data_IF_112647848964
#
_entry.id   IF_112647848964
#
_cell.length_a   1.000
_cell.length_b   1.000
_cell.length_c   1.000
_cell.angle_alpha   90.00
_cell.angle_beta   90.00
_cell.angle_gamma   90.00
#
_symmetry.space_group_name_H-M   'P 1'
#
loop_
_entity.id
_entity.type
_entity.pdbx_description
1 polymer ?
#
# COMPACT_ATOMS: atom_id res chain seq x y z
N UNK A 1 -6.58 -15.10 1.27
CA UNK A 1 -5.90 -14.39 1.47
C UNK A 1 -6.11 -12.97 2.50
N UNK A 2 -4.76 -13.16 3.36
CA UNK A 2 -5.14 -11.52 4.46
C UNK A 2 -5.04 -10.61 3.33
N UNK A 3 -5.83 -9.66 3.12
CA UNK A 3 -5.50 -8.38 2.34
C UNK A 3 -7.21 -7.42 2.75
N UNK A 4 -7.20 -6.70 3.82
CA UNK A 4 -8.27 -6.08 4.36
C UNK A 4 -8.82 -4.55 3.41
N UNK A 5 -10.22 -4.31 4.13
CA UNK A 5 -10.68 -3.04 2.91
C UNK A 5 -11.28 -3.36 1.79
N UNK A 6 -11.04 -2.00 1.19
CA UNK A 6 -11.54 -2.30 -0.24
C UNK A 6 -10.87 -3.17 -0.96
N UNK A 7 -9.70 -3.06 -0.88
CA UNK A 7 -8.40 -3.84 -1.47
C UNK A 7 -9.12 -5.59 -1.69
N UNK A 8 -9.44 -5.89 -0.23
CA UNK A 8 -10.17 -7.25 0.23
C UNK A 8 -11.21 -7.24 -0.87
N UNK A 9 -12.07 -6.14 -1.18
CA UNK A 9 -13.34 -6.58 -2.09
C UNK A 9 -12.63 -6.77 -3.34
N UNK A 10 -11.71 -6.07 -3.58
CA UNK A 10 -11.36 -6.05 -5.40
C UNK A 10 -10.81 -7.61 -5.52
N UNK A 11 -10.14 -8.18 -4.60
CA UNK A 11 -9.39 -9.67 -4.63
C UNK A 11 -10.72 -10.26 -4.46
N UNK A 12 -11.74 -10.54 -3.44
CA UNK A 12 -12.99 -11.55 -3.97
C UNK A 12 -13.53 -11.67 -5.18
N UNK A 13 -13.65 -10.31 -6.15
CA UNK A 13 -14.50 -9.92 -7.58
C UNK A 13 -13.04 -10.51 -8.80
N UNK A 14 -11.84 -10.99 -7.99
CA UNK A 14 -10.93 -11.53 -8.97
C UNK A 14 -10.68 -12.94 -8.71
N UNK A 15 -11.82 -13.42 -7.37
CA UNK A 15 -12.16 -14.89 -6.91
C UNK A 15 -11.07 -15.12 -5.85
N UNK A 16 -10.57 -14.53 -5.67
CA UNK A 16 -10.17 -14.77 -4.02
C UNK A 16 -11.12 -14.61 -2.76
N UNK A 17 -10.84 -15.74 -1.27
CA UNK A 17 -11.26 -15.59 0.02
C UNK A 17 -10.44 -14.62 0.60
N UNK A 18 -10.72 -13.34 0.89
CA UNK A 18 -9.90 -11.82 1.42
C UNK A 18 -10.41 -11.94 2.85
N UNK A 19 -9.76 -12.12 3.88
CA UNK A 19 -9.84 -11.98 5.31
C UNK A 19 -9.22 -10.75 5.65
N UNK A 20 -9.53 -10.41 7.25
CA UNK A 20 -9.15 -9.60 8.08
C UNK A 20 -8.42 -10.19 9.16
N UNK A 21 -7.13 -10.27 9.33
CA UNK A 21 -6.49 -11.07 10.15
C UNK A 21 -5.17 -9.87 10.58
N UNK A 22 -5.68 -9.49 12.05
CA UNK A 22 -4.32 -8.99 13.05
C UNK A 22 -2.80 -9.13 12.85
N UNK A 23 -2.15 -8.34 12.73
CA UNK A 23 -0.79 -8.16 11.96
C UNK A 23 0.42 -9.35 12.66
N UNK A 24 0.01 -9.40 13.86
CA UNK A 24 0.56 -10.72 14.59
C UNK A 24 -0.03 -11.90 14.49
N UNK A 25 -1.17 -12.29 14.02
CA UNK A 25 -1.56 -13.67 13.51
C UNK A 25 -1.69 -14.05 11.94
N UNK A 26 -0.94 -12.87 11.26
CA UNK A 26 -0.58 -13.65 9.73
C UNK A 26 0.64 -14.50 9.68
N UNK A 27 1.36 -14.42 10.15
CA UNK A 27 2.67 -15.74 10.25
C UNK A 27 2.15 -17.08 10.80
N UNK A 28 1.39 -17.10 11.66
CA UNK A 28 0.97 -18.70 11.80
C UNK A 28 -0.56 -18.68 11.30
N UNK A 29 -0.94 -17.85 10.64
CA UNK A 29 -2.22 -18.51 9.76
C UNK A 29 -1.52 -18.84 8.71
N UNK A 30 -0.23 -18.39 7.85
CA UNK A 30 0.17 -18.74 6.82
C UNK A 30 1.05 -20.12 6.91
N UNK A 31 1.86 -19.99 7.98
CA UNK A 31 2.07 -21.33 8.70
C UNK A 31 1.47 -22.60 8.81
N UNK A 32 0.34 -21.87 8.90
CA UNK A 32 -0.86 -23.76 9.33
C UNK A 32 -1.83 -23.95 8.58
N UNK A 33 -1.33 -22.71 7.16
CA UNK A 33 -1.96 -22.93 5.72
C UNK A 33 -3.47 -22.38 5.82
N UNK A 34 -3.96 -21.54 6.93
CA UNK A 34 -5.05 -21.27 7.33
C UNK A 34 -5.38 -20.11 6.15
N UNK A 35 -4.54 -19.44 5.56
CA UNK A 35 -4.58 -19.13 4.72
C UNK A 35 -3.29 -18.91 3.80
N UNK A 36 -3.33 -18.71 2.42
CA UNK A 36 -2.40 -18.93 1.02
C UNK A 36 -1.74 -17.51 0.83
N UNK A 37 -1.78 -16.36 1.20
CA UNK A 37 -1.05 -15.49 0.97
C UNK A 37 -1.56 -14.20 1.88
N UNK A 38 -0.55 -13.62 2.03
CA UNK A 38 -1.20 -11.85 2.38
C UNK A 38 -0.32 -11.09 2.00
N UNK A 39 -0.94 -10.20 2.15
CA UNK A 39 -0.86 -8.68 1.60
C UNK A 39 0.25 -8.00 3.13
N UNK A 40 1.48 -7.17 3.09
CA UNK A 40 1.58 -6.06 4.48
C UNK A 40 2.47 -5.28 3.76
N UNK A 41 3.31 -4.47 4.80
CA UNK A 41 4.03 -3.20 4.37
C UNK A 41 4.50 -2.86 3.10
N UNK A 42 6.07 -4.04 3.38
CA UNK A 42 6.82 -4.09 2.37
C UNK A 42 8.42 -4.60 3.14
N UNK A 43 9.09 -5.16 2.12
CA UNK A 43 10.85 -5.61 2.43
C UNK A 43 10.74 -5.53 4.05
N UNK A 44 11.27 -4.36 4.25
CA UNK A 44 11.77 -4.21 5.82
C UNK A 44 11.01 -4.28 7.06
N UNK A 45 9.86 -4.39 6.70
CA UNK A 45 8.61 -5.24 7.96
C UNK A 45 8.34 -6.28 7.33
N UNK A 46 8.15 -6.55 6.18
CA UNK A 46 7.91 -8.66 5.79
C UNK A 46 9.13 -9.64 6.37
N UNK A 47 10.61 -9.20 6.09
CA UNK A 47 11.43 -9.47 6.95
C UNK A 47 11.48 -9.13 7.97
N UNK A 48 11.12 -8.57 9.10
CA UNK A 48 11.48 -8.48 10.72
C UNK A 48 10.15 -9.50 11.24
N UNK A 49 8.48 -9.86 10.11
CA UNK A 49 7.89 -10.45 10.74
C UNK A 49 8.19 -11.95 10.36
N UNK A 50 9.17 -11.88 9.27
CA UNK A 50 9.68 -13.74 9.01
C UNK A 50 8.83 -14.03 8.05
N UNK A 51 8.24 -13.55 7.16
CA UNK A 51 7.56 -13.89 6.44
C UNK A 51 7.76 -14.86 5.32
N UNK A 52 8.99 -14.46 4.81
CA UNK A 52 9.64 -15.10 3.86
C UNK A 52 9.78 -16.37 4.15
N UNK A 53 9.95 -17.21 5.59
CA UNK A 53 10.16 -18.35 6.29
C UNK A 53 8.86 -19.21 5.57
N UNK A 54 7.49 -18.53 5.52
CA UNK A 54 6.16 -19.46 5.59
C UNK A 54 5.46 -19.13 3.92
N UNK A 55 6.13 -17.70 3.89
CA UNK A 55 5.83 -17.92 2.16
C UNK A 55 6.82 -17.13 1.41
N UNK A 56 7.95 -18.11 0.45
CA UNK A 56 8.46 -17.42 0.07
C UNK A 56 8.49 -17.17 -1.40
N UNK A 57 7.57 -17.01 -2.10
CA UNK A 57 7.16 -16.27 -3.21
C UNK A 57 6.80 -15.07 -3.10
N UNK A 58 7.42 -13.67 -3.34
CA UNK A 58 7.03 -12.40 -3.41
C UNK A 58 6.98 -11.87 -4.54
N UNK A 59 5.82 -11.53 -4.04
CA UNK A 59 4.93 -10.35 -5.95
C UNK A 59 5.12 -9.35 -5.48
N UNK A 60 5.07 -8.06 -6.70
CA UNK A 60 5.20 -6.74 -6.76
C UNK A 60 4.90 -6.46 -8.31
N UNK A 61 4.32 -5.34 -8.49
CA UNK A 61 4.35 -4.57 -7.47
C UNK A 61 2.74 -4.57 -7.18
N UNK A 62 2.33 -4.25 -5.63
CA UNK A 62 1.15 -4.05 -4.94
C UNK A 62 0.09 -3.67 -6.26
N UNK A 63 -0.91 -4.30 -6.66
CA UNK A 63 -1.85 -3.53 -7.36
C UNK A 63 -2.91 -2.84 -6.89
N UNK A 64 -3.13 -3.29 -5.67
CA UNK A 64 -3.87 -2.10 -4.53
C UNK A 64 -3.34 -0.91 -4.17
N UNK A 65 -1.81 -0.51 -3.86
CA UNK A 65 -1.37 0.80 -3.41
C UNK A 65 0.08 0.21 -3.65
N UNK A 66 0.55 1.21 -4.08
CA UNK A 66 2.01 1.62 -4.52
C UNK A 66 2.84 1.73 -2.85
N UNK A 67 2.02 2.38 -1.89
CA UNK A 67 2.24 1.99 -0.54
C UNK A 67 1.27 2.81 0.26
N UNK A 68 1.42 2.63 1.43
CA UNK A 68 0.39 3.01 2.49
C UNK A 68 0.06 4.07 3.01
N UNK A 69 -0.97 4.67 2.89
CA UNK A 69 -1.38 6.19 3.58
C UNK A 69 -1.70 6.05 5.04
N UNK A 70 -0.97 6.52 5.69
CA UNK A 70 -0.76 6.28 6.95
C UNK A 70 -1.87 7.79 7.97
N UNK A 71 -2.55 7.55 8.58
CA UNK A 71 -2.87 8.94 9.11
C UNK A 71 -2.90 8.61 10.99
N UNK A 72 -3.14 9.92 11.38
CA UNK A 72 -3.22 9.91 12.98
C UNK A 72 -4.93 10.37 13.15
N UNK A 73 -5.52 9.62 13.39
CA UNK A 73 -7.01 10.06 14.56
C UNK A 73 -7.05 10.61 15.88
N UNK A 74 -7.85 11.35 15.62
CA UNK A 74 -7.80 12.38 16.76
C UNK A 74 -9.07 12.79 16.91
N UNK A 75 -10.12 12.06 18.41
CA UNK A 75 -11.41 12.79 18.47
C UNK A 75 -11.53 14.25 18.78
N UNK A 76 -12.05 14.46 18.18
CA UNK A 76 -12.39 16.25 17.77
C UNK A 76 -12.84 16.81 18.52
N UNK A 77 -13.69 16.44 19.89
CA UNK A 77 -13.70 17.06 21.12
C UNK A 77 -12.55 16.98 21.85
N UNK A 78 -11.69 16.23 22.18
CA UNK A 78 -10.41 16.79 22.73
C UNK A 78 -9.53 17.28 21.96
N UNK A 79 -9.29 17.38 21.08
CA UNK A 79 -8.64 18.47 20.01
C UNK A 79 -9.11 19.87 20.05
N UNK A 80 -10.11 19.99 20.51
CA UNK A 80 -10.92 21.33 20.38
C UNK A 80 -10.05 21.63 21.61
N UNK A 81 -10.04 21.03 23.04
CA UNK A 81 -9.82 21.43 24.35
C UNK A 81 -8.35 21.88 24.07
N UNK A 82 -7.24 21.17 23.42
CA UNK A 82 -5.78 21.58 23.46
C UNK A 82 -5.58 22.62 23.09
N UNK A 83 -4.52 23.39 23.63
CA UNK A 83 -4.08 24.94 23.39
C UNK A 83 -3.92 24.78 21.84
N UNK A 84 -3.78 25.66 21.43
CA UNK A 84 -3.56 26.40 20.30
C UNK A 84 -2.11 25.65 19.82
N UNK A 85 -1.15 25.98 20.59
CA UNK A 85 0.39 25.49 20.68
C UNK A 85 0.95 23.98 20.72
N UNK A 86 0.02 22.81 20.98
CA UNK A 86 -0.38 22.19 21.39
C UNK A 86 -0.60 21.37 20.01
N UNK A 87 -1.72 21.69 19.17
CA UNK A 87 -2.39 21.60 18.18
C UNK A 87 -1.03 21.90 17.13
N UNK A 88 -0.52 23.12 17.21
CA UNK A 88 0.54 23.82 15.91
C UNK A 88 1.77 22.57 16.99
N UNK A 89 2.18 22.34 18.02
CA UNK A 89 3.13 21.06 17.80
C UNK A 89 2.67 19.51 17.44
N UNK A 90 1.50 19.03 17.24
CA UNK A 90 0.85 18.20 16.96
C UNK A 90 1.19 17.89 15.28
N UNK A 91 0.90 19.40 14.34
CA UNK A 91 0.84 19.15 13.31
C UNK A 91 2.32 19.36 12.58
N UNK A 92 3.01 19.82 13.19
CA UNK A 92 4.35 19.87 13.62
C UNK A 92 5.30 18.47 13.19
N UNK A 93 4.90 17.71 13.45
CA UNK A 93 5.43 16.72 14.71
C UNK A 93 5.06 15.85 13.38
N UNK A 94 3.78 15.51 12.91
CA UNK A 94 3.28 14.55 12.35
C UNK A 94 3.64 14.53 10.36
N UNK A 95 4.36 16.25 10.21
CA UNK A 95 4.75 16.22 9.11
C UNK A 95 6.07 16.15 9.08
N UNK A 96 7.09 16.09 9.93
CA UNK A 96 8.41 15.52 10.18
C UNK A 96 7.71 13.75 9.93
N UNK A 97 7.45 13.15 10.56
CA UNK A 97 7.21 11.80 11.14
C UNK A 97 7.29 11.75 9.45
N UNK A 98 5.94 12.48 8.49
CA UNK A 98 5.92 11.88 7.18
C UNK A 98 7.03 11.46 6.95
N UNK A 99 7.86 12.88 6.72
CA UNK A 99 9.32 13.21 5.78
C UNK A 99 10.16 11.78 6.36
N UNK A 100 10.82 11.57 7.76
CA UNK A 100 11.51 10.88 8.49
C UNK A 100 11.31 9.28 8.31
N UNK A 101 10.08 8.84 8.08
CA UNK A 101 9.44 7.60 8.15
C UNK A 101 9.28 7.42 6.04
N UNK A 102 9.36 8.61 5.15
CA UNK A 102 9.35 7.85 3.93
C UNK A 102 10.70 7.67 3.43
N UNK A 103 11.61 8.75 3.73
CA UNK A 103 13.09 8.62 3.83
C UNK A 103 13.65 6.96 4.55
N UNK A 104 13.25 6.95 5.66
CA UNK A 104 13.58 5.67 6.18
C UNK A 104 13.28 4.49 5.48
N UNK A 105 11.97 4.33 5.09
CA UNK A 105 11.67 2.96 3.98
C UNK A 105 12.30 3.20 2.57
N UNK A 106 12.42 4.53 2.12
CA UNK A 106 13.28 4.21 0.93
C UNK A 106 14.94 3.81 1.49
N UNK A 107 15.31 4.02 2.22
CA UNK A 107 16.75 3.38 2.68
C UNK A 107 16.68 2.04 3.10
N UNK A 108 15.74 1.68 3.71
CA UNK A 108 15.88 0.09 4.58
C UNK A 108 14.96 -0.40 3.43
N UNK A 109 14.32 -0.23 2.75
CA UNK A 109 13.47 -1.47 1.62
C UNK A 109 14.64 -1.79 0.94
N UNK A 110 15.47 -1.43 0.22
CA UNK A 110 16.50 -2.06 -1.03
C UNK A 110 17.45 -2.93 0.09
N UNK A 111 17.57 -2.57 1.09
CA UNK A 111 18.96 -3.53 2.06
C UNK A 111 17.73 -4.74 2.47
N UNK A 112 16.95 -4.76 2.98
CA UNK A 112 15.80 -5.65 3.34
C UNK A 112 15.03 -6.89 2.08
N UNK A 113 15.16 -5.79 0.93
CA UNK A 113 14.91 -6.84 -0.30
C UNK A 113 16.28 -7.89 -0.94
N UNK A 114 17.26 -7.54 -0.61
CA UNK A 114 18.74 -7.97 -0.79
C UNK A 114 19.07 -9.34 -0.13
N UNK A 115 18.87 -8.88 1.21
CA UNK A 115 18.69 -9.90 2.55
C UNK A 115 17.54 -11.25 2.04
N UNK A 116 16.49 -10.78 1.76
CA UNK A 116 15.18 -11.66 1.56
C UNK A 116 15.56 -12.69 -0.21
N UNK A 117 16.36 -11.55 -0.75
CA UNK A 117 16.75 -12.46 -2.15
C UNK A 117 17.84 -13.09 -1.65
N UNK A 118 18.56 -13.08 -0.94
CA UNK A 118 20.05 -13.88 -0.32
C UNK A 118 19.42 -15.05 0.53
N UNK A 119 18.66 -15.22 0.82
CA UNK A 119 17.59 -16.04 1.67
C UNK A 119 16.76 -16.73 0.98
N UNK A 120 16.79 -16.97 -0.65
CA UNK A 120 16.15 -17.77 -1.45
C UNK A 120 14.40 -17.50 -1.60
N UNK A 121 14.25 -16.36 -1.46
CA UNK A 121 12.77 -15.72 -1.67
C UNK A 121 12.83 -15.19 -3.15
N UNK A 122 11.80 -15.59 -3.93
CA UNK A 122 11.54 -15.79 -5.28
C UNK A 122 10.67 -14.49 -5.36
N UNK A 123 11.33 -13.19 -5.84
CA UNK A 123 10.74 -12.38 -6.40
C UNK A 123 10.08 -12.36 -7.73
N UNK A 124 8.95 -12.34 -7.60
CA UNK A 124 8.00 -12.11 -9.00
C UNK A 124 6.96 -10.94 -9.55
N UNK A 125 7.02 -10.98 -10.62
CA UNK A 125 6.22 -9.88 -10.79
C UNK A 125 4.79 -10.27 -11.36
N UNK A 126 3.38 -9.53 -10.78
CA UNK A 126 2.21 -9.94 -11.37
C UNK A 126 2.09 -9.36 -12.36
N UNK A 127 1.60 -10.30 -13.43
CA UNK A 127 1.73 -10.09 -15.00
C UNK A 127 0.99 -9.63 -15.07
N UNK A 128 1.07 -8.16 -16.41
CA UNK A 128 0.35 -7.13 -16.63
C UNK A 128 -1.73 -7.59 -16.89
N UNK A 129 -2.03 -9.09 -17.73
CA UNK A 129 -3.03 -9.36 -17.20
C UNK A 129 -4.15 -9.30 -15.91
N UNK A 130 -3.22 -9.81 -14.71
CA UNK A 130 -3.54 -9.45 -13.38
C UNK A 130 -3.66 -7.99 -13.50
N UNK A 131 -2.46 -7.21 -13.60
CA UNK A 131 -2.37 -5.59 -13.62
C UNK A 131 -3.84 -5.23 -14.10
N UNK A 132 -4.06 -5.47 -14.77
CA UNK A 132 -4.84 -4.43 -15.93
C UNK A 132 -6.77 -5.32 -15.11
N UNK A 133 -6.68 -6.79 -15.21
CA UNK A 133 -8.27 -6.89 -14.09
C UNK A 133 -8.10 -6.82 -12.92
N UNK A 134 -7.12 -6.11 -12.12
CA UNK A 134 -7.31 -5.39 -11.10
C UNK A 134 -7.60 -3.76 -10.89
N UNK A 135 -7.03 -3.44 -12.37
CA UNK A 135 -7.26 -1.91 -12.25
C UNK A 135 -9.07 -2.17 -13.09
N UNK A 136 -9.21 -2.83 -13.60
CA UNK A 136 -10.53 -2.62 -14.68
C UNK A 136 -11.79 -2.97 -13.38
N UNK A 137 -11.36 -3.67 -12.02
CA UNK A 137 -12.54 -4.75 -11.10
C UNK A 137 -12.46 -3.07 -10.66
N UNK A 138 -11.58 -2.48 -10.07
CA UNK A 138 -11.45 -1.27 -8.78
C UNK A 138 -11.94 -0.09 -9.43
N UNK A 139 -12.08 -0.12 -10.68
CA UNK A 139 -13.03 1.17 -11.49
C UNK A 139 -14.27 0.45 -11.37
N UNK A 140 -14.65 -0.26 -11.73
CA UNK A 140 -16.37 -0.88 -11.84
C UNK A 140 -16.57 -0.77 -10.24
N UNK A 141 -16.14 -0.93 -8.89
CA UNK A 141 -16.18 -0.89 -7.89
C UNK A 141 -16.13 0.71 -7.18
N UNK A 142 -15.10 1.08 -8.02
CA UNK A 142 -15.51 2.89 -7.58
C UNK A 142 -16.74 3.84 -7.94
N UNK A 143 -17.10 3.18 -9.30
CA UNK A 143 -18.65 3.81 -9.70
C UNK A 143 -19.37 3.27 -9.34
N UNK A 144 -19.72 1.89 -8.78
CA UNK A 144 -20.73 1.82 -7.85
C UNK A 144 -20.84 2.49 -6.69
N UNK A 145 -19.58 2.21 -5.93
CA UNK A 145 -20.13 3.17 -4.89
C UNK A 145 -20.03 4.58 -4.68
N UNK A 146 -19.49 5.32 -6.07
CA UNK A 146 -19.84 6.70 -6.17
C UNK A 146 -21.21 6.54 -6.79
N UNK A 147 -21.80 6.06 -7.08
CA UNK A 147 -23.60 5.58 -7.18
C UNK A 147 -24.12 5.68 -5.79
N UNK A 148 -23.57 5.07 -5.37
CA UNK A 148 -24.24 5.07 -3.92
C UNK A 148 -24.09 6.35 -2.74
N UNK A 149 -23.20 6.21 -2.75
CA UNK A 149 -22.73 7.43 -1.76
C UNK A 149 -21.86 9.06 -2.49
N UNK A 150 -23.03 10.04 -2.24
CA UNK A 150 -22.79 11.39 -2.66
C UNK A 150 -21.23 11.81 -2.20
N UNK A 151 -21.13 11.61 -1.47
CA UNK A 151 -19.76 12.26 -0.29
C UNK A 151 -18.46 11.50 -1.01
N UNK A 152 -18.60 10.04 -1.27
CA UNK A 152 -17.73 9.48 -2.39
C UNK A 152 -17.66 9.62 -3.37
N UNK A 153 -18.35 10.20 -4.19
CA UNK A 153 -18.50 10.38 -5.39
C UNK A 153 -18.00 12.08 -5.77
N UNK A 154 -18.12 12.86 -4.68
CA UNK A 154 -17.33 14.32 -4.46
C UNK A 154 -15.91 14.03 -4.38
N UNK A 155 -15.76 12.92 -3.18
CA UNK A 155 -14.42 12.77 -2.91
C UNK A 155 -13.51 12.19 -4.22
N UNK A 156 -13.89 11.10 -4.87
CA UNK A 156 -13.52 10.85 -5.42
C UNK A 156 -13.20 11.08 -6.91
N UNK A 157 -14.00 11.97 -7.39
CA UNK A 157 -14.06 13.02 -8.56
C UNK A 157 -12.93 13.86 -8.45
N UNK A 158 -12.39 14.62 -6.86
CA UNK A 158 -11.74 15.16 -7.33
C UNK A 158 -10.09 14.55 -7.47
N UNK A 159 -10.20 12.93 -6.07
CA UNK A 159 -9.02 12.36 -6.10
C UNK A 159 -8.99 11.96 -7.61
N UNK A 160 -9.18 11.73 -8.69
CA UNK A 160 -9.42 11.21 -10.32
C UNK A 160 -8.63 12.30 -11.35
N UNK A 161 -9.25 13.61 -10.20
CA UNK A 161 -8.51 14.74 -11.46
C UNK A 161 -6.93 14.87 -11.14
N UNK A 162 -6.75 14.66 -9.56
CA UNK A 162 -5.55 15.19 -9.15
C UNK A 162 -4.23 14.41 -9.57
N UNK A 163 -4.93 12.81 -9.03
CA UNK A 163 -4.55 11.49 -10.14
C UNK A 163 -3.67 11.62 -11.29
N UNK A 164 -4.82 12.02 -12.03
CA UNK A 164 -4.09 12.28 -13.80
C UNK A 164 -3.60 12.73 -13.63
N UNK A 165 -3.54 14.34 -13.24
CA UNK A 165 -2.32 15.43 -13.43
C UNK A 165 -1.11 14.84 -12.85
N UNK A 166 -1.31 14.24 -11.43
CA UNK A 166 0.40 13.56 -11.16
C UNK A 166 0.78 12.80 -11.82
N UNK A 167 0.09 12.12 -12.11
CA UNK A 167 0.68 10.78 -13.42
C UNK A 167 1.37 11.30 -14.43
N UNK A 168 0.31 12.12 -15.23
CA UNK A 168 1.34 13.32 -16.79
C UNK A 168 2.35 14.13 -16.06
N UNK A 169 2.26 14.43 -15.11
CA UNK A 169 3.76 15.45 -14.35
C UNK A 169 4.98 14.38 -14.36
N UNK A 170 4.49 13.19 -13.65
CA UNK A 170 5.73 12.27 -13.00
C UNK A 170 5.73 11.23 -14.29
N UNK A 171 5.47 10.75 -15.22
CA UNK A 171 5.74 10.65 -16.36
C UNK A 171 6.82 11.33 -17.26
N UNK A 172 7.03 12.59 -16.94
CA UNK A 172 7.38 13.58 -17.49
C UNK A 172 8.73 13.85 -16.91
N UNK A 173 8.88 13.81 -15.13
CA UNK A 173 9.63 14.45 -14.36
C UNK A 173 10.57 12.67 -14.01
N UNK A 174 9.90 12.69 -13.22
CA UNK A 174 11.04 11.63 -12.00
C UNK A 174 10.80 10.15 -12.93
N UNK A 175 9.83 9.20 -13.18
CA UNK A 175 9.59 8.28 -13.70
C UNK A 175 10.51 7.86 -15.36
N UNK A 176 10.31 9.77 -16.03
CA UNK A 176 11.05 9.52 -16.94
C UNK A 176 12.85 9.32 -16.92
N UNK A 177 13.17 10.17 -16.04
CA UNK A 177 15.13 9.86 -16.05
C UNK A 177 14.70 8.50 -15.49
N UNK A 178 14.34 7.70 -13.96
CA UNK A 178 14.02 6.49 -13.91
C UNK A 178 14.28 5.07 -14.98
N UNK A 179 13.51 5.57 -15.99
CA UNK A 179 13.31 4.22 -17.54
C UNK A 179 14.43 4.63 -17.92
N UNK A 180 15.16 6.29 -17.97
CA UNK A 180 16.72 6.15 -18.95
C UNK A 180 17.61 5.23 -17.76
N UNK A 181 17.66 5.92 -16.63
CA UNK A 181 18.94 4.94 -15.76
C UNK A 181 18.62 3.87 -15.43
N UNK A 182 17.04 3.25 -15.92
CA UNK A 182 17.44 1.29 -15.64
C UNK A 182 18.11 0.83 -16.97
N UNK A 183 17.70 1.83 -18.10
CA UNK A 183 18.29 0.90 -19.37
C UNK A 183 19.83 1.68 -20.03
N UNK A 184 20.65 2.08 -18.98
CA UNK A 184 21.92 2.16 -18.73
C UNK A 184 22.57 1.27 -18.03
N UNK A 185 22.14 0.41 -17.23
CA UNK A 185 22.83 -0.30 -16.19
C UNK A 185 23.35 -1.43 -17.11
#
# INVERSE_FOLDING_TARGET
VRIPGIAGEIAARLGAVPQTIPGADIYPALEKGTIDAAEWVGPYDDEKLGFHKVAPNYYSPGWWEPGPAVHFYVNKAEWDKLPKEYQAAFRAASREAHIQMTAMYDHKNPQALARLLSQGVKLQNFSNEIMKKAYDVSRDLYAEEAGKNPAWAKIYGEFEKYRRAQNAWFSVAEAGFDRFMQSVR
#
